data_IF_061270448875
#
_entry.id   IF_061270448875
#
_cell.length_a   1.000
_cell.length_b   1.000
_cell.length_c   1.000
_cell.angle_alpha   90.00
_cell.angle_beta   90.00
_cell.angle_gamma   90.00
#
_symmetry.space_group_name_H-M   'P 1'
#
loop_
_entity.id
_entity.type
_entity.pdbx_description
1 polymer ?
#
# COMPACT_ATOMS: atom_id res chain seq x y z
N UNK A 1 -14.78 -24.27 5.27
CA UNK A 1 -14.48 -22.79 5.20
C UNK A 1 -15.51 -21.82 4.64
N UNK A 2 -16.12 -20.69 5.17
CA UNK A 2 -17.33 -20.56 5.17
C UNK A 2 -17.58 -19.51 3.78
N UNK A 3 -18.82 -19.97 3.06
CA UNK A 3 -18.73 -19.45 1.78
C UNK A 3 -19.79 -17.90 2.12
N UNK A 4 -19.87 -17.86 2.96
CA UNK A 4 -20.52 -16.52 3.65
C UNK A 4 -18.84 -15.21 3.24
N UNK A 5 -17.95 -15.76 3.87
CA UNK A 5 -16.60 -15.10 3.91
C UNK A 5 -16.02 -14.21 2.53
N UNK A 6 -16.21 -15.56 1.70
CA UNK A 6 -15.95 -15.32 0.23
C UNK A 6 -16.84 -14.48 -0.68
N UNK A 7 -18.27 -14.73 -0.34
CA UNK A 7 -19.26 -13.83 -1.02
C UNK A 7 -19.38 -12.22 -0.34
N UNK A 8 -18.88 -11.83 0.84
CA UNK A 8 -18.58 -10.91 1.34
C UNK A 8 -17.02 -10.38 0.94
N UNK A 9 -15.83 -10.79 0.59
CA UNK A 9 -14.72 -10.44 0.26
C UNK A 9 -14.78 -9.74 -1.46
N UNK A 10 -15.77 -11.23 -2.41
CA UNK A 10 -16.20 -10.86 -3.54
C UNK A 10 -16.29 -9.19 -4.00
N UNK A 11 -17.80 -9.05 -3.06
CA UNK A 11 -18.62 -8.02 -3.08
C UNK A 11 -18.14 -6.74 -2.89
N UNK A 12 -16.66 -7.12 -2.11
CA UNK A 12 -16.18 -5.78 -1.04
C UNK A 12 -15.16 -5.22 -2.14
N UNK A 13 -14.31 -6.66 -3.29
CA UNK A 13 -13.49 -6.35 -4.39
C UNK A 13 -14.19 -5.98 -5.26
N UNK A 14 -15.39 -5.51 -6.04
CA UNK A 14 -16.14 -5.30 -6.43
C UNK A 14 -16.68 -3.83 -6.48
N UNK A 15 -16.25 -3.64 -4.96
CA UNK A 15 -16.97 -2.04 -4.81
C UNK A 15 -15.95 -1.29 -4.71
N UNK A 16 -14.38 -1.97 -4.50
CA UNK A 16 -12.98 -1.60 -4.34
C UNK A 16 -12.73 -1.31 -5.88
N UNK A 17 -13.43 -2.29 -7.20
CA UNK A 17 -13.13 -2.01 -8.58
C UNK A 17 -13.52 -0.90 -9.08
N UNK A 18 -14.98 -0.38 -8.25
CA UNK A 18 -15.65 0.90 -8.94
C UNK A 18 -14.92 1.89 -8.01
N UNK A 19 -13.95 2.00 -6.91
CA UNK A 19 -13.45 2.97 -6.72
C UNK A 19 -12.02 3.29 -7.34
N UNK A 20 -11.20 2.50 -8.33
CA UNK A 20 -10.11 2.59 -8.94
C UNK A 20 -8.95 1.48 -8.21
N UNK A 21 -9.63 0.53 -7.09
CA UNK A 21 -8.87 -0.13 -6.28
C UNK A 21 -8.66 -1.69 -6.54
N UNK A 22 -7.47 -2.00 -7.56
CA UNK A 22 -7.49 -3.36 -7.75
C UNK A 22 -7.16 -4.57 -6.72
N UNK A 23 -8.01 -5.01 -6.38
CA UNK A 23 -8.11 -6.01 -5.36
C UNK A 23 -7.38 -7.32 -6.01
N UNK A 24 -6.03 -7.65 -6.11
CA UNK A 24 -5.94 -9.00 -6.69
C UNK A 24 -6.82 -10.04 -6.19
N UNK A 25 -8.20 -10.83 -7.12
CA UNK A 25 -8.80 -11.02 -6.53
C UNK A 25 -8.18 -12.46 -6.32
N UNK A 26 -7.00 -13.29 -6.59
CA UNK A 26 -6.30 -14.48 -6.58
C UNK A 26 -6.12 -14.27 -4.86
N UNK A 27 -5.35 -13.05 -4.49
CA UNK A 27 -4.90 -12.61 -2.87
C UNK A 27 -5.71 -12.71 -1.96
N UNK A 28 -6.94 -12.18 -2.27
CA UNK A 28 -8.09 -12.06 -1.48
C UNK A 28 -9.02 -13.30 -1.11
N UNK A 29 -8.96 -14.29 -1.81
CA UNK A 29 -9.15 -15.48 -1.12
C UNK A 29 -7.77 -16.85 -0.89
N UNK A 30 -6.73 -16.29 -0.99
CA UNK A 30 -5.63 -17.53 -0.54
C UNK A 30 -5.78 -18.28 0.87
N UNK A 31 -5.89 -19.10 0.82
CA UNK A 31 -5.95 -19.51 1.80
C UNK A 31 -5.03 -19.56 3.66
N UNK A 32 -4.15 -18.95 3.28
CA UNK A 32 -3.11 -18.01 3.88
C UNK A 32 -3.18 -16.75 3.81
N UNK A 33 -4.39 -15.46 3.56
CA UNK A 33 -4.51 -14.06 3.61
C UNK A 33 -3.90 -13.70 5.32
N UNK A 34 -3.39 -12.78 5.47
CA UNK A 34 -3.60 -11.97 7.28
C UNK A 34 -4.29 -10.66 6.76
N UNK A 35 -4.60 -9.95 7.83
CA UNK A 35 -5.42 -9.44 7.76
C UNK A 35 -4.43 -7.33 8.12
N UNK A 36 -3.27 -8.06 6.99
CA UNK A 36 -2.35 -6.89 6.70
C UNK A 36 -2.76 -6.32 5.36
N UNK A 37 -2.98 -4.98 5.52
CA UNK A 37 -3.53 -4.58 4.14
C UNK A 37 -2.16 -3.31 3.66
N UNK A 38 -1.44 -3.04 2.44
CA UNK A 38 -0.88 -2.26 2.14
C UNK A 38 -1.48 -0.68 1.20
N UNK A 39 -1.30 -0.03 1.00
CA UNK A 39 -1.83 1.08 0.25
C UNK A 39 -0.77 1.93 -0.30
N UNK A 40 -1.09 2.29 -1.74
CA UNK A 40 0.03 2.96 -2.79
C UNK A 40 -1.36 4.41 -3.20
N UNK A 41 -0.84 5.51 -2.77
CA UNK A 41 -2.03 6.72 -2.70
C UNK A 41 -1.19 7.98 -3.10
N UNK A 42 -1.73 8.44 -4.61
CA UNK A 42 -0.95 9.53 -5.11
C UNK A 42 -1.82 10.56 -4.59
N UNK A 43 -0.79 11.67 -3.72
CA UNK A 43 -1.69 12.93 -3.50
C UNK A 43 -2.40 13.53 -4.82
N UNK A 44 -2.27 13.66 -6.09
CA UNK A 44 -2.29 14.56 -7.17
C UNK A 44 -3.26 13.68 -7.82
N UNK A 45 -2.97 12.33 -8.20
CA UNK A 45 -3.79 11.30 -8.48
C UNK A 45 -4.81 10.24 -8.02
N UNK A 46 -4.82 10.83 -6.93
CA UNK A 46 -5.39 9.45 -6.09
C UNK A 46 -5.19 8.00 -5.60
N UNK A 47 -5.92 7.26 -5.15
CA UNK A 47 -5.32 5.71 -4.40
C UNK A 47 -4.97 5.46 -5.70
N UNK A 48 -4.51 4.08 -5.64
CA UNK A 48 -3.56 3.48 -6.71
C UNK A 48 -3.96 2.43 -6.83
N UNK A 49 -3.64 1.39 -5.89
CA UNK A 49 -3.47 -0.16 -5.37
C UNK A 49 -3.75 -0.38 -4.06
N UNK A 50 -4.65 -1.34 -3.56
CA UNK A 50 -4.83 -1.79 -2.42
C UNK A 50 -4.26 -3.33 -2.55
N UNK A 51 -3.16 -3.71 -1.70
CA UNK A 51 -3.17 -5.36 -1.36
C UNK A 51 -2.90 -5.66 0.00
N UNK A 52 -3.35 -7.20 0.02
CA UNK A 52 -3.65 -8.21 0.74
C UNK A 52 -2.50 -8.56 0.97
N UNK A 53 -1.44 -8.52 2.01
CA UNK A 53 -0.10 -9.63 2.52
C UNK A 53 -1.00 -11.22 2.87
N UNK A 54 -0.59 -12.40 2.29
CA UNK A 54 -0.31 -13.44 3.14
C UNK A 54 0.32 -13.39 4.34
N UNK A 55 0.28 -14.79 5.29
CA UNK A 55 1.23 -14.69 6.12
C UNK A 55 2.89 -15.31 5.94
N UNK A 56 3.12 -15.31 4.65
CA UNK A 56 4.30 -15.28 4.37
C UNK A 56 4.92 -14.03 3.91
N UNK A 57 4.09 -13.59 3.26
CA UNK A 57 4.41 -12.18 2.78
C UNK A 57 4.74 -11.65 3.97
N UNK A 58 3.82 -11.46 5.23
CA UNK A 58 3.63 -10.88 6.03
C UNK A 58 4.54 -11.01 7.26
N UNK A 59 5.42 -12.35 7.49
CA UNK A 59 6.60 -12.59 7.82
C UNK A 59 8.03 -12.17 7.30
N UNK A 60 7.92 -11.98 5.58
CA UNK A 60 8.88 -11.82 5.32
C UNK A 60 9.07 -10.39 5.55
N UNK A 61 8.05 -9.39 5.36
CA UNK A 61 8.58 -7.72 5.56
C UNK A 61 9.16 -7.82 6.96
N UNK A 62 8.09 -8.60 7.71
CA UNK A 62 8.06 -8.20 9.11
C UNK A 62 10.15 -9.07 10.10
N UNK A 63 10.55 -9.88 9.13
CA UNK A 63 11.78 -10.08 8.98
C UNK A 63 13.21 -8.76 8.77
N UNK A 64 12.41 -8.55 7.37
CA UNK A 64 13.11 -7.44 6.64
C UNK A 64 14.45 -7.98 5.65
N UNK A 65 14.55 -9.49 5.76
CA UNK A 65 15.51 -10.33 4.91
C UNK A 65 15.29 -9.67 3.74
N UNK A 66 14.76 -9.41 3.02
CA UNK A 66 14.40 -8.44 1.03
C UNK A 66 15.33 -7.67 1.74
N UNK A 67 15.24 -7.06 2.37
CA UNK A 67 16.41 -5.48 2.31
C UNK A 67 17.99 -6.15 1.92
N UNK A 68 18.57 -7.49 2.47
CA UNK A 68 19.60 -7.49 2.13
C UNK A 68 20.11 -7.91 1.03
N UNK A 69 18.73 -7.97 0.00
CA UNK A 69 18.70 -8.36 -1.37
C UNK A 69 18.99 -7.00 -2.59
N UNK A 70 19.03 -5.70 -2.13
CA UNK A 70 18.86 -4.50 -2.37
C UNK A 70 20.37 -4.18 -3.24
N UNK A 71 21.28 -5.08 -3.29
CA UNK A 71 22.30 -5.16 -3.76
C UNK A 71 23.01 -3.27 -3.86
N UNK A 72 22.52 -2.94 -2.45
CA UNK A 72 22.63 -1.21 -2.50
C UNK A 72 21.60 -0.13 -2.87
N UNK A 73 20.82 -0.72 -3.67
CA UNK A 73 19.81 -0.07 -3.97
C UNK A 73 18.91 0.29 -2.58
N UNK A 74 18.51 1.91 -2.73
CA UNK A 74 17.58 2.06 -1.45
C UNK A 74 16.21 1.47 -1.65
N UNK A 75 15.01 1.17 -0.77
CA UNK A 75 14.01 0.81 -0.69
C UNK A 75 13.18 1.62 -1.42
N UNK A 76 13.36 2.90 -0.99
CA UNK A 76 12.71 4.35 -1.72
C UNK A 76 12.47 4.40 -3.00
N UNK A 77 13.97 4.03 -3.56
CA UNK A 77 14.13 4.16 -5.10
C UNK A 77 13.72 2.83 -5.74
N UNK A 78 13.83 1.83 -4.98
CA UNK A 78 12.92 0.73 -5.70
C UNK A 78 11.75 0.85 -5.91
N UNK A 79 10.46 1.13 -5.03
CA UNK A 79 9.30 1.68 -4.49
C UNK A 79 9.09 2.74 -5.99
N UNK A 80 9.64 3.98 -5.66
CA UNK A 80 9.85 5.24 -6.64
C UNK A 80 10.07 4.52 -8.68
N UNK A 81 10.45 3.89 -8.68
CA UNK A 81 11.01 3.50 -10.01
C UNK A 81 9.80 2.98 -10.34
N UNK A 82 9.29 1.63 -9.11
CA UNK A 82 8.24 0.32 -9.86
C UNK A 82 6.74 1.30 -9.55
N UNK A 83 6.32 2.23 -9.16
CA UNK A 83 5.70 3.24 -9.02
C UNK A 83 5.44 4.20 -10.74
N UNK A 84 6.47 4.23 -11.25
CA UNK A 84 6.17 5.45 -12.33
C UNK A 84 6.19 4.47 -13.38
N UNK A 85 6.73 3.27 -12.92
CA UNK A 85 6.69 2.33 -14.35
C UNK A 85 5.09 1.33 -14.49
N UNK A 86 4.53 1.52 -13.14
CA UNK A 86 3.09 1.40 -13.00
C UNK A 86 1.94 2.55 -13.35
N UNK A 87 2.33 3.70 -13.07
CA UNK A 87 1.30 4.90 -13.18
C UNK A 87 1.84 5.11 -15.46
N UNK A 88 3.28 4.85 -15.86
CA UNK A 88 3.37 5.07 -17.16
C UNK A 88 1.96 3.79 -17.65
N UNK A 89 1.73 2.91 -17.17
CA UNK A 89 0.91 2.03 -17.96
C UNK A 89 -0.45 2.03 -18.16
N UNK A 90 -0.73 1.72 -19.21
CA UNK A 90 -2.37 2.39 -19.63
C UNK A 90 -3.49 1.45 -18.76
N UNK A 91 -4.15 1.80 -18.47
CA UNK A 91 -5.28 1.26 -17.89
C UNK A 91 -5.47 -0.21 -17.39
N UNK A 92 -5.92 -0.41 -18.95
CA UNK A 92 -6.11 -1.84 -19.74
C UNK A 92 -4.99 -2.50 -19.54
N UNK A 93 -3.89 -2.50 -19.20
CA UNK A 93 -2.85 -2.74 -19.12
C UNK A 93 -1.91 -3.17 -17.80
N UNK A 94 -2.59 -2.97 -16.43
CA UNK A 94 -2.18 -2.92 -15.44
C UNK A 94 -3.31 -4.51 -14.81
N UNK A 95 -2.42 -5.47 -14.99
CA UNK A 95 -2.68 -6.67 -14.13
C UNK A 95 -2.25 -7.04 -13.15
N UNK A 96 -2.67 -8.31 -12.69
CA UNK A 96 -2.37 -8.55 -11.51
C UNK A 96 -1.05 -8.66 -11.55
N UNK A 97 0.11 -9.07 -11.87
CA UNK A 97 1.35 -9.72 -12.14
C UNK A 97 2.08 -7.85 -11.77
N UNK A 98 1.84 -7.22 -12.77
CA UNK A 98 2.06 -5.59 -12.59
C UNK A 98 1.36 -4.47 -10.80
N UNK A 99 0.01 -5.33 -10.47
CA UNK A 99 -0.42 -4.88 -8.87
C UNK A 99 0.64 -5.57 -8.23
N UNK A 100 1.16 -6.98 -8.40
CA UNK A 100 1.77 -7.64 -7.16
C UNK A 100 3.64 -7.10 -6.96
N UNK A 101 3.97 -6.56 -8.44
CA UNK A 101 5.36 -6.00 -8.23
C UNK A 101 5.51 -4.50 -7.46
N UNK A 102 4.02 -3.60 -7.89
CA UNK A 102 3.77 -2.67 -6.65
C UNK A 102 3.61 -3.43 -5.23
N UNK A 103 2.70 -4.37 -4.91
CA UNK A 103 2.83 -4.56 -3.68
C UNK A 103 4.27 -5.22 -2.77
N UNK A 104 4.86 -5.71 -3.48
CA UNK A 104 5.79 -5.88 -3.13
C UNK A 104 7.32 -5.36 -3.21
N UNK A 105 6.73 -4.48 -4.33
CA UNK A 105 8.21 -2.91 -3.70
C UNK A 105 7.45 -1.91 -2.33
N UNK A 106 6.09 -2.16 -2.10
CA UNK A 106 5.43 -1.40 -0.90
C UNK A 106 5.63 -2.34 0.30
N UNK A 107 5.80 -3.26 0.47
CA UNK A 107 5.99 -4.40 0.92
C UNK A 107 7.93 -4.18 1.98
N UNK A 108 8.39 -4.66 1.03
CA UNK A 108 9.81 -3.71 0.89
C UNK A 108 10.23 -3.02 1.85
N UNK A 109 9.47 -1.30 1.13
CA UNK A 109 9.55 -0.03 1.97
C UNK A 109 9.06 -0.11 2.97
N UNK A 110 8.21 -1.03 3.24
CA UNK A 110 7.25 -1.03 4.68
C UNK A 110 8.51 -1.54 5.72
N UNK A 111 9.22 -2.45 5.28
CA UNK A 111 10.13 -3.32 6.18
C UNK A 111 11.49 -2.31 6.16
N UNK A 112 11.47 -1.49 5.34
CA UNK A 112 12.46 -0.50 5.66
C UNK A 112 12.08 0.77 6.52
N UNK A 113 11.13 1.28 6.95
CA UNK A 113 10.65 2.30 7.94
C UNK A 113 10.57 2.51 8.87
N UNK A 114 9.77 0.79 9.27
CA UNK A 114 9.00 -0.01 10.43
C UNK A 114 8.67 0.81 11.28
N UNK A 115 7.62 1.47 10.28
CA UNK A 115 6.09 1.98 10.69
C UNK A 115 5.27 1.09 11.20
N UNK A 116 5.84 -0.10 10.63
CA UNK A 116 4.33 -1.35 11.01
C UNK A 116 5.08 -1.38 12.32
N UNK A 117 6.60 -0.88 13.10
CA UNK A 117 6.22 -1.67 14.37
C UNK A 117 6.14 -1.12 15.81
N UNK A 118 5.61 0.13 15.20
CA UNK A 118 4.23 0.89 16.01
C UNK A 118 2.77 0.55 16.59
N UNK A 119 2.53 -1.27 15.11
CA UNK A 119 1.37 -1.10 15.31
C UNK A 119 1.24 -3.01 16.14
N UNK A 120 1.01 -3.32 16.91
CA UNK A 120 0.84 -4.19 18.24
C UNK A 120 0.54 -5.29 17.36
N UNK A 121 1.23 -6.67 17.58
CA UNK A 121 1.29 -7.99 16.72
C UNK A 121 -0.16 -8.22 16.23
N UNK A 122 -0.20 -8.47 14.83
CA UNK A 122 -0.99 -9.05 14.05
C UNK A 122 -2.19 -9.96 14.80
N UNK A 123 -3.28 -10.04 15.19
CA UNK A 123 -4.26 -10.70 16.01
C UNK A 123 -5.35 -11.10 15.16
N UNK A 124 -5.61 -12.05 15.44
CA UNK A 124 -7.10 -12.66 14.82
C UNK A 124 -8.00 -11.92 14.50
N UNK A 125 -8.45 -11.80 13.06
CA UNK A 125 -9.65 -10.49 12.86
C UNK A 125 -9.74 -8.87 13.18
N UNK A 126 -8.31 -9.02 13.04
CA UNK A 126 -7.61 -7.03 13.52
C UNK A 126 -7.44 -7.07 11.98
N UNK A 127 -7.51 -5.53 11.33
CA UNK A 127 -7.32 -5.53 9.88
C UNK A 127 -6.52 -4.07 10.53
N UNK A 128 -4.93 -3.95 10.09
CA UNK A 128 -3.65 -3.52 9.74
C UNK A 128 -3.50 -3.36 8.52
N UNK A 129 -3.26 -1.61 8.65
CA UNK A 129 -3.24 -0.66 7.61
C UNK A 129 -2.16 -0.14 7.45
N UNK A 130 -1.36 -0.35 6.07
CA UNK A 130 0.30 0.48 5.77
C UNK A 130 0.12 0.95 4.43
N UNK A 131 0.25 2.65 4.59
CA UNK A 131 -0.36 3.47 3.58
C UNK A 131 1.44 4.19 3.04
N UNK A 132 0.97 3.76 1.84
CA UNK A 132 2.12 5.06 1.36
C UNK A 132 1.53 6.02 0.51
N UNK A 133 1.82 7.18 1.04
CA UNK A 133 1.32 8.48 -0.10
C UNK A 133 2.75 9.26 -0.03
N UNK A 134 2.62 9.04 -1.83
CA UNK A 134 3.38 10.31 -2.54
C UNK A 134 2.91 10.79 -3.18
N UNK A 135 3.96 11.57 -3.97
CA UNK A 135 4.01 13.16 -4.78
C UNK A 135 5.25 13.32 -5.19
N UNK A 136 5.33 14.04 -6.26
CA UNK A 136 6.12 14.56 -6.92
C UNK A 136 6.21 16.32 -6.46
N UNK A 137 7.22 16.69 -6.12
CA UNK A 137 7.68 18.46 -6.06
C UNK A 137 7.50 18.78 -7.52
N UNK A 138 7.72 20.00 -7.45
CA UNK A 138 8.40 21.07 -8.91
C UNK A 138 9.59 20.81 -9.51
N UNK A 139 10.46 20.37 -8.33
CA UNK A 139 11.75 20.08 -9.13
C UNK A 139 11.79 18.85 -9.76
N UNK A 140 10.68 17.77 -9.48
CA UNK A 140 10.69 16.28 -10.16
C UNK A 140 11.18 15.62 -8.46
N UNK A 141 11.38 15.73 -7.79
CA UNK A 141 11.87 15.23 -6.06
C UNK A 141 10.41 14.37 -6.22
N UNK A 142 10.55 12.89 -5.85
CA UNK A 142 9.49 11.93 -5.30
C UNK A 142 9.61 11.87 -3.19
N UNK A 143 8.37 12.21 -3.07
CA UNK A 143 8.47 12.44 -1.70
C UNK A 143 7.66 11.27 -1.57
N UNK A 144 7.89 10.02 -0.05
CA UNK A 144 7.46 9.38 0.31
C UNK A 144 7.12 9.40 1.68
N UNK A 145 5.86 8.90 2.11
CA UNK A 145 5.58 9.47 3.61
C UNK A 145 4.55 8.12 3.92
N UNK A 146 4.77 7.39 4.67
CA UNK A 146 4.18 6.11 5.16
C UNK A 146 3.34 6.58 6.16
N UNK A 147 1.85 6.07 6.43
CA UNK A 147 1.05 6.00 7.59
C UNK A 147 0.84 4.48 7.91
N UNK A 148 0.09 4.48 9.24
CA UNK A 148 -0.47 3.27 9.76
C UNK A 148 -1.32 3.11 10.37
N UNK A 149 -2.76 2.30 10.37
CA UNK A 149 -3.69 2.39 11.05
C UNK A 149 -4.15 0.81 11.61
N UNK A 150 -5.26 0.72 12.41
CA UNK A 150 -5.41 -0.57 13.27
C UNK A 150 -6.81 0.24 12.64
N UNK A 151 -7.77 -1.64 11.79
CA UNK A 151 -9.69 -0.94 12.27
C UNK A 151 -10.09 -2.02 12.34
N UNK A 152 -11.70 -2.29 12.36
CA UNK A 152 -11.99 -3.30 12.04
C UNK A 152 -12.44 -3.76 10.70
N UNK A 153 -12.15 -3.51 9.60
CA UNK A 153 -12.64 -3.36 7.80
C UNK A 153 -10.96 -3.12 7.64
N UNK A 154 -11.34 -3.23 6.29
CA UNK A 154 -10.45 -2.56 4.57
C UNK A 154 -11.19 -0.83 4.92
N UNK A 155 -9.84 0.15 4.80
CA UNK A 155 -10.01 1.44 4.87
C UNK A 155 -10.54 1.69 3.68
N UNK A 156 -11.96 2.23 4.02
CA UNK A 156 -12.58 3.32 2.74
C UNK A 156 -11.84 3.97 2.53
N UNK A 157 -12.61 4.46 0.75
CA UNK A 157 -11.61 5.70 0.36
C UNK A 157 -11.29 6.79 0.24
N UNK A 158 -12.68 7.32 1.59
CA UNK A 158 -12.62 8.57 1.98
C UNK A 158 -12.29 8.82 3.33
N UNK A 159 -11.63 7.60 4.12
CA UNK A 159 -10.70 7.44 4.93
C UNK A 159 -9.23 7.47 4.54
N UNK A 160 -8.54 7.13 3.38
CA UNK A 160 -7.35 7.54 2.82
C UNK A 160 -7.47 9.22 2.54
N UNK A 161 -8.36 9.83 2.32
CA UNK A 161 -8.26 11.06 1.37
C UNK A 161 -7.83 11.52 2.93
N UNK A 162 -8.67 11.51 3.69
CA UNK A 162 -8.16 12.64 5.16
C UNK A 162 -7.10 11.79 5.83
N UNK A 163 -6.48 10.92 5.70
CA UNK A 163 -5.07 10.58 6.03
C UNK A 163 -4.19 11.43 5.04
N UNK A 164 -4.73 11.66 3.79
CA UNK A 164 -3.52 12.06 3.15
C UNK A 164 -3.28 13.61 3.33
N UNK A 165 -4.55 14.15 3.74
CA UNK A 165 -4.36 15.89 3.79
C UNK A 165 -3.32 15.62 5.36
N UNK A 166 -3.61 14.94 6.49
CA UNK A 166 -3.09 14.85 7.41
C UNK A 166 -1.36 15.07 7.66
N UNK A 167 -1.34 13.88 7.03
CA UNK A 167 -0.16 13.70 6.16
C UNK A 167 1.02 14.47 5.41
N UNK A 168 -0.03 15.11 4.47
CA UNK A 168 0.35 16.28 3.80
C UNK A 168 0.73 17.91 4.37
N UNK A 169 -0.10 18.25 5.26
CA UNK A 169 -0.54 19.27 6.30
C UNK A 169 1.15 18.72 6.85
N UNK A 170 1.42 17.53 8.22
CA UNK A 170 2.55 17.62 8.52
C UNK A 170 4.12 17.51 8.57
N UNK A 171 3.54 17.34 6.85
CA UNK A 171 4.95 17.22 5.43
C UNK A 171 5.39 18.53 5.68
N UNK A 172 4.19 19.13 5.06
CA UNK A 172 4.17 20.86 4.72
C UNK A 172 4.84 21.46 5.74
N UNK A 173 4.36 21.54 6.79
CA UNK A 173 4.34 22.17 8.88
C UNK A 173 6.22 22.13 8.15
N UNK A 174 7.03 21.14 7.97
CA UNK A 174 8.70 21.36 8.09
C UNK A 174 9.24 21.72 6.80
N UNK A 175 8.30 21.21 5.62
CA UNK A 175 8.68 21.23 4.15
C UNK A 175 8.08 22.15 3.66
N UNK A 176 7.54 23.61 3.48
CA UNK A 176 6.85 24.07 2.83
C UNK A 176 7.17 24.19 1.32
N UNK A 177 8.09 23.66 0.74
CA UNK A 177 8.27 23.78 -0.60
C UNK A 177 8.21 22.49 -1.04
N UNK A 178 7.30 21.56 0.09
CA UNK A 178 7.55 20.16 -1.38
C UNK A 178 6.34 19.87 -1.16
N UNK A 179 5.67 20.77 -1.94
CA UNK A 179 4.30 20.79 -2.18
C UNK A 179 4.12 19.53 -3.75
N UNK A 180 2.75 19.49 -3.75
CA UNK A 180 2.59 18.27 -5.03
C UNK A 180 2.15 19.23 -5.78
N UNK A 181 3.13 19.10 -7.35
CA UNK A 181 2.68 19.06 -8.19
C UNK A 181 1.79 18.45 -9.73
#
# INVERSE_FOLDING_TARGET
MDDVGKARARKFAESLRHASWVIDDEAAGARNAVGFWLYSYNLVAGPRLVGQLTLDGYRAMQSGEDLKNLDGLQPADVLGATLSAYDALPERSRNAGESQTVISALSLYASSTMTWQALPPLKTGAHQHFMVFDWLTASGKRIFRPAAAITGSVLAPEILTDFSKQVLTAHLSKHPHETPY
#
